data_IF_014783942557
#
_entry.id   IF_014783942557
#
_cell.length_a   1.000
_cell.length_b   1.000
_cell.length_c   1.000
_cell.angle_alpha   90.00
_cell.angle_beta   90.00
_cell.angle_gamma   90.00
#
_symmetry.space_group_name_H-M   'P 1'
#
loop_
_entity.id
_entity.type
_entity.pdbx_description
1 polymer ?
#
# COMPACT_ATOMS: atom_id res chain seq x y z
N UNK A 1 -33.37 -1.20 -13.93
CA UNK A 1 -33.05 -0.64 -12.43
C UNK A 1 -31.36 -0.67 -12.14
N UNK A 2 -31.00 1.10 -12.44
CA UNK A 2 -29.75 1.11 -12.34
C UNK A 2 -28.77 0.95 -10.92
N UNK A 3 -28.62 -0.68 -10.46
CA UNK A 3 -27.57 -0.26 -8.82
C UNK A 3 -26.54 0.55 -9.24
N UNK A 4 -26.38 1.45 -8.91
CA UNK A 4 -25.41 2.26 -7.97
C UNK A 4 -24.26 1.50 -7.75
N UNK A 5 -23.63 1.07 -8.34
CA UNK A 5 -21.95 0.61 -7.60
C UNK A 5 -21.59 1.57 -6.58
N UNK A 6 -21.92 1.14 -5.74
CA UNK A 6 -21.27 1.99 -4.36
C UNK A 6 -20.02 1.69 -4.17
N UNK A 7 -19.09 2.63 -4.81
CA UNK A 7 -17.36 2.04 -5.14
C UNK A 7 -16.96 1.91 -3.67
N UNK A 8 -16.47 0.89 -3.26
CA UNK A 8 -16.17 0.06 -1.96
C UNK A 8 -14.56 1.23 -1.33
N UNK A 9 -14.65 2.00 -0.06
CA UNK A 9 -13.42 2.38 -0.29
C UNK A 9 -12.62 1.32 0.80
N UNK A 10 -11.64 1.46 0.48
CA UNK A 10 -10.57 0.67 0.66
C UNK A 10 -9.36 1.51 1.87
N UNK A 11 -9.17 0.69 2.52
CA UNK A 11 -8.07 1.05 3.77
C UNK A 11 -6.64 0.64 3.25
N UNK A 12 -5.55 2.64 3.19
CA UNK A 12 -4.87 2.78 2.47
C UNK A 12 -3.69 2.18 3.02
N UNK A 13 -3.83 1.03 3.74
CA UNK A 13 -2.83 -0.10 4.41
C UNK A 13 -2.56 -1.14 4.27
N UNK A 14 -3.99 -1.34 4.03
CA UNK A 14 -4.56 -3.42 3.83
C UNK A 14 -5.06 -3.49 2.42
N UNK A 15 -5.69 -2.51 1.85
CA UNK A 15 -6.76 -2.62 0.30
C UNK A 15 -8.43 -3.26 0.65
N UNK A 16 -8.71 -3.76 2.72
CA UNK A 16 -9.38 -4.23 2.72
C UNK A 16 -10.49 -3.05 2.91
N UNK A 17 -12.05 -3.49 2.84
CA UNK A 17 -12.89 -2.52 2.94
C UNK A 17 -12.53 -1.85 4.44
N UNK A 18 -12.67 -0.16 4.00
CA UNK A 18 -12.39 0.43 5.10
C UNK A 18 -13.96 0.92 5.36
N UNK A 19 -13.71 1.03 7.17
CA UNK A 19 -15.21 1.26 8.04
C UNK A 19 -15.00 2.81 8.49
N UNK A 20 -13.26 3.51 8.62
CA UNK A 20 -13.47 5.13 8.53
C UNK A 20 -12.94 5.62 7.64
N UNK A 21 -12.90 6.92 7.94
CA UNK A 21 -12.57 7.69 7.10
C UNK A 21 -11.36 9.09 7.93
N UNK A 22 -10.31 9.29 7.38
CA UNK A 22 -9.59 10.50 8.60
C UNK A 22 -10.08 11.67 8.59
N UNK A 23 -10.91 12.00 10.14
CA UNK A 23 -11.98 12.94 10.62
C UNK A 23 -11.35 14.39 9.75
N UNK A 24 -10.19 14.24 9.61
CA UNK A 24 -9.29 15.85 9.10
C UNK A 24 -9.33 16.33 7.87
N UNK A 25 -8.95 15.44 6.52
CA UNK A 25 -8.92 15.57 5.70
C UNK A 25 -10.43 14.81 4.75
N UNK A 26 -11.18 13.89 5.22
CA UNK A 26 -12.01 13.33 4.76
C UNK A 26 -11.50 12.10 3.14
N UNK A 27 -10.46 12.49 2.94
CA UNK A 27 -9.70 11.92 1.76
C UNK A 27 -9.42 10.22 2.06
N UNK A 28 -8.70 9.86 2.71
CA UNK A 28 -8.17 8.35 3.31
C UNK A 28 -8.83 7.78 4.30
N UNK A 29 -9.27 6.47 3.78
CA UNK A 29 -9.66 5.61 4.43
C UNK A 29 -9.00 4.44 5.26
N UNK A 30 -9.58 4.19 6.17
CA UNK A 30 -8.84 3.07 7.17
C UNK A 30 -9.78 2.01 7.40
N UNK A 31 -9.39 0.57 8.01
CA UNK A 31 -10.30 -0.18 8.42
C UNK A 31 -10.41 -0.23 10.25
N UNK A 32 -8.99 0.40 10.66
CA UNK A 32 -9.13 0.22 12.29
C UNK A 32 -8.46 1.46 12.54
N UNK A 33 -8.35 1.77 13.51
CA UNK A 33 -7.55 2.68 14.57
C UNK A 33 -5.65 2.83 14.11
N UNK A 34 -5.83 1.34 14.49
CA UNK A 34 -4.22 1.00 14.20
C UNK A 34 -4.05 1.37 13.21
N UNK A 35 -4.55 1.06 12.27
CA UNK A 35 -3.85 1.30 10.70
C UNK A 35 -4.00 2.69 10.04
N UNK A 36 -4.53 3.78 10.69
CA UNK A 36 -4.40 5.01 10.97
C UNK A 36 -3.58 5.71 11.67
N UNK A 37 -3.02 4.51 12.88
CA UNK A 37 -1.83 5.56 13.79
C UNK A 37 -0.26 4.94 12.82
N UNK A 38 -0.29 4.01 11.98
CA UNK A 38 0.74 3.76 11.10
C UNK A 38 0.76 4.53 10.15
N UNK A 39 -0.26 5.08 9.53
CA UNK A 39 -0.30 5.76 8.72
C UNK A 39 0.02 6.79 8.61
N UNK A 40 -0.08 7.37 9.52
CA UNK A 40 0.08 8.82 10.54
C UNK A 40 1.20 9.45 10.03
N UNK A 41 2.21 9.09 10.31
CA UNK A 41 3.80 9.52 9.77
C UNK A 41 4.17 9.98 9.00
N UNK A 42 3.40 9.58 7.51
CA UNK A 42 3.60 9.69 6.06
C UNK A 42 2.03 10.60 6.24
N UNK A 43 1.36 10.61 6.45
CA UNK A 43 -0.60 11.37 6.10
C UNK A 43 -0.30 12.81 6.84
N UNK A 44 -0.08 12.62 8.05
CA UNK A 44 0.02 14.08 8.77
C UNK A 44 0.18 15.43 7.77
N UNK A 45 1.25 14.95 6.90
CA UNK A 45 1.29 16.09 6.50
C UNK A 45 0.89 16.16 4.98
N UNK A 46 0.14 15.14 4.40
CA UNK A 46 -0.55 14.99 3.19
C UNK A 46 -2.07 15.57 4.16
N UNK A 47 -2.46 15.53 5.50
CA UNK A 47 -3.93 15.84 5.86
C UNK A 47 -3.90 17.01 5.90
N UNK A 48 -3.08 17.97 6.39
CA UNK A 48 -2.99 19.11 5.80
C UNK A 48 -3.25 19.84 4.68
N UNK A 49 -2.53 19.43 3.65
CA UNK A 49 -2.41 19.80 2.03
C UNK A 49 -3.49 19.66 1.78
N UNK A 50 -4.16 18.35 1.84
CA UNK A 50 -5.79 18.24 1.40
C UNK A 50 -6.70 19.36 2.55
N UNK A 51 -6.67 19.31 3.19
CA UNK A 51 -7.42 20.21 4.05
C UNK A 51 -6.95 21.80 3.36
N UNK A 52 -6.00 22.36 2.85
CA UNK A 52 -6.27 23.36 2.24
C UNK A 52 -6.59 23.80 0.92
N UNK A 53 -5.98 22.50 0.22
CA UNK A 53 -7.01 22.41 -1.20
C UNK A 53 -8.50 22.66 -1.05
N UNK A 54 -8.83 21.90 -0.03
CA UNK A 54 -10.27 21.53 0.42
C UNK A 54 -10.83 22.95 0.12
N UNK A 55 -10.11 24.31 1.20
CA UNK A 55 -10.18 25.36 0.74
C UNK A 55 -10.36 26.00 -0.02
N UNK A 56 -9.53 25.47 -1.31
CA UNK A 56 -9.41 26.37 -2.42
C UNK A 56 -8.10 27.17 -2.44
N UNK A 57 -7.35 26.59 -1.70
CA UNK A 57 -5.77 27.41 -1.69
C UNK A 57 -5.27 25.83 -2.62
N UNK A 58 -4.29 27.16 -3.50
CA UNK A 58 -3.19 26.45 -4.55
C UNK A 58 -2.03 26.33 -3.84
N UNK A 59 -1.69 24.86 -4.10
CA UNK A 59 -0.77 24.19 -3.86
C UNK A 59 -0.13 23.61 -4.42
N UNK A 60 1.31 23.84 -5.53
CA UNK A 60 1.70 23.39 -6.03
C UNK A 60 2.14 22.05 -6.61
N UNK A 61 2.24 21.07 -7.04
CA UNK A 61 2.12 19.81 -7.01
C UNK A 61 3.44 19.32 -6.97
N UNK A 62 4.36 20.27 -7.54
CA UNK A 62 6.15 19.97 -7.41
C UNK A 62 6.54 20.37 -5.90
N UNK A 63 5.98 20.93 -5.54
CA UNK A 63 6.65 22.07 -4.54
C UNK A 63 6.50 20.51 -2.83
N UNK A 64 6.11 19.63 -2.90
CA UNK A 64 6.34 18.18 -2.09
C UNK A 64 6.01 17.42 -2.76
N UNK A 65 6.78 16.23 -1.92
CA UNK A 65 6.32 14.45 -1.77
C UNK A 65 4.96 14.28 -1.49
N UNK A 66 4.20 13.77 -2.91
CA UNK A 66 3.07 13.62 -2.97
C UNK A 66 2.98 12.33 -1.69
N UNK A 67 3.47 11.36 -1.55
CA UNK A 67 3.46 10.26 -0.67
C UNK A 67 3.58 10.41 0.62
N UNK A 68 4.39 11.67 1.11
CA UNK A 68 4.55 11.56 2.72
C UNK A 68 4.21 13.49 3.04
N UNK A 69 4.25 14.70 1.72
CA UNK A 69 4.23 15.93 2.49
C UNK A 69 5.17 16.65 3.01
N UNK A 70 6.48 15.64 2.19
CA UNK A 70 7.73 16.65 3.22
C UNK A 70 7.82 17.92 1.77
N UNK A 71 8.56 18.49 2.07
CA UNK A 71 9.08 19.96 1.46
C UNK A 71 10.90 19.91 1.52
N UNK A 72 11.17 20.14 2.44
CA UNK A 72 12.32 19.56 3.05
C UNK A 72 13.21 18.18 3.12
N UNK A 73 13.75 18.27 1.78
CA UNK A 73 14.69 17.48 1.39
C UNK A 73 15.01 17.08 -0.20
N UNK A 74 15.94 16.32 -0.74
CA UNK A 74 15.87 16.10 -1.78
C UNK A 74 14.50 15.75 -2.87
N UNK A 75 14.02 16.10 -3.46
CA UNK A 75 13.01 15.59 -4.53
C UNK A 75 12.88 15.28 -5.76
N UNK A 76 12.16 14.28 -5.87
CA UNK A 76 12.59 14.10 -7.37
C UNK A 76 11.41 13.49 -8.20
N UNK A 77 11.55 13.49 -9.56
CA UNK A 77 10.18 13.09 -10.06
C UNK A 77 10.31 11.74 -10.61
N UNK A 78 9.03 10.93 -10.29
CA UNK A 78 9.07 9.69 -10.64
C UNK A 78 9.51 8.75 -12.51
N UNK A 79 9.92 7.94 -12.49
CA UNK A 79 10.03 7.93 -13.84
C UNK A 79 9.03 7.59 -14.91
N UNK A 80 7.89 6.37 -14.07
CA UNK A 80 6.61 5.94 -14.55
C UNK A 80 5.87 7.39 -14.65
N UNK A 81 5.66 8.16 -13.62
CA UNK A 81 4.14 8.65 -13.77
C UNK A 81 4.74 10.39 -13.93
N UNK A 82 6.01 10.89 -13.17
CA UNK A 82 6.52 11.97 -13.31
C UNK A 82 5.63 12.95 -12.45
N UNK A 83 5.33 12.08 -11.06
CA UNK A 83 5.26 12.75 -10.00
C UNK A 83 6.38 12.91 -9.19
N UNK A 84 6.01 14.26 -8.03
CA UNK A 84 7.64 14.44 -7.12
C UNK A 84 7.29 13.30 -5.76
N UNK A 85 8.28 12.95 -5.54
CA UNK A 85 8.89 12.09 -4.77
C UNK A 85 10.41 12.32 -3.68
N UNK A 86 10.01 11.90 -2.36
CA UNK A 86 11.75 11.96 -2.05
C UNK A 86 12.00 10.93 -2.75
N UNK A 87 13.56 11.89 -2.86
CA UNK A 87 14.61 11.38 -3.18
C UNK A 87 15.12 10.22 -2.29
N UNK A 88 14.95 9.24 -1.68
CA UNK A 88 15.38 8.70 -0.47
C UNK A 88 16.01 7.16 -1.12
N UNK A 89 15.79 6.70 -2.72
CA UNK A 89 16.22 5.63 -2.98
C UNK A 89 17.61 4.37 -2.23
N UNK A 90 18.46 5.53 -2.22
CA UNK A 90 20.01 5.31 -2.16
C UNK A 90 19.92 5.19 0.07
N UNK A 91 18.94 5.68 0.56
CA UNK A 91 18.77 5.64 1.96
C UNK A 91 18.18 4.66 2.83
N UNK A 92 17.85 2.98 1.76
CA UNK A 92 17.51 2.43 2.15
C UNK A 92 18.51 1.69 2.49
N UNK A 93 18.53 0.97 3.58
CA UNK A 93 19.45 -0.08 4.58
C UNK A 93 18.67 -1.71 3.82
N UNK A 94 19.48 -2.07 2.84
CA UNK A 94 19.15 -3.93 2.97
C UNK A 94 18.63 -4.76 4.39
N UNK A 95 17.59 -5.07 4.62
CA UNK A 95 16.89 -5.96 5.45
C UNK A 95 16.53 -5.12 6.34
N UNK A 96 16.46 -4.28 6.19
CA UNK A 96 15.75 -3.35 7.48
C UNK A 96 14.21 -3.65 6.80
N UNK A 97 13.38 -3.59 5.60
CA UNK A 97 12.03 -3.70 5.67
C UNK A 97 11.20 -2.35 5.62
N UNK A 98 12.13 -1.22 6.02
CA UNK A 98 11.42 0.21 6.23
C UNK A 98 10.50 0.69 5.04
N UNK A 99 9.38 1.08 5.49
CA UNK A 99 8.69 1.98 4.51
C UNK A 99 9.18 3.36 4.40
N UNK A 100 10.01 3.61 4.91
CA UNK A 100 10.19 5.16 4.83
C UNK A 100 10.60 5.58 3.52
N UNK A 101 11.03 4.90 2.81
CA UNK A 101 11.57 5.21 1.50
C UNK A 101 10.47 5.47 0.80
N UNK A 102 10.38 6.86 0.40
CA UNK A 102 8.91 6.69 -0.83
C UNK A 102 9.42 6.67 -2.14
N UNK A 103 10.29 6.84 -3.14
CA UNK A 103 10.93 7.00 -4.56
C UNK A 103 10.68 5.20 -4.55
N UNK A 104 11.20 4.03 -3.64
CA UNK A 104 11.24 3.07 -3.31
C UNK A 104 10.03 1.98 -3.00
N UNK A 105 8.97 2.66 -2.39
CA UNK A 105 8.10 1.84 -2.22
C UNK A 105 7.09 2.11 -3.55
N UNK A 106 6.85 3.17 -4.05
CA UNK A 106 6.24 3.85 -5.43
C UNK A 106 6.67 2.37 -6.28
N UNK A 107 8.09 2.72 -5.96
CA UNK A 107 8.71 1.74 -7.76
C UNK A 107 8.29 0.07 -7.21
N UNK A 108 8.01 -0.12 -6.21
CA UNK A 108 8.18 -1.62 -6.18
C UNK A 108 6.32 -2.37 -5.65
N UNK A 109 5.84 -1.00 -5.35
CA UNK A 109 4.47 -1.65 -4.33
C UNK A 109 3.13 -1.16 -4.93
N UNK A 110 3.19 -0.01 -6.43
CA UNK A 110 2.48 0.17 -7.14
C UNK A 110 2.20 -0.14 -8.41
N UNK A 111 0.48 -0.63 -9.01
CA UNK A 111 0.16 -0.87 -10.05
C UNK A 111 0.89 0.34 -10.95
N UNK A 112 1.41 1.42 -10.86
CA UNK A 112 1.76 2.74 -11.92
C UNK A 112 3.22 2.31 -12.19
N UNK A 113 4.20 1.85 -11.23
CA UNK A 113 5.26 1.19 -11.65
C UNK A 113 5.51 -0.25 -12.17
N UNK A 114 4.48 -1.09 -11.76
CA UNK A 114 4.24 -2.42 -12.35
C UNK A 114 4.32 -2.41 -13.72
N UNK A 115 3.12 -1.25 -14.68
CA UNK A 115 2.83 -1.40 -15.57
C UNK A 115 3.81 -0.23 -16.33
N UNK A 116 4.56 0.90 -15.33
CA UNK A 116 5.89 0.99 -16.44
C UNK A 116 6.81 0.06 -16.60
N UNK A 117 7.16 -1.05 -15.63
CA UNK A 117 8.80 -1.90 -15.29
C UNK A 117 8.38 -2.81 -16.39
N UNK A 118 6.98 -3.28 -17.05
CA UNK A 118 6.65 -4.08 -17.73
C UNK A 118 6.02 -3.78 -19.03
N UNK A 119 6.14 -2.95 -19.19
CA UNK A 119 6.00 -1.74 -20.60
C UNK A 119 5.24 -1.77 -21.00
N UNK A 120 3.63 -1.89 -20.22
CA UNK A 120 2.35 -2.31 -20.87
C UNK A 120 1.98 -1.13 -21.86
N UNK A 121 1.14 -1.10 -22.85
CA UNK A 121 0.96 -0.23 -23.55
C UNK A 121 0.18 1.07 -23.24
N UNK A 122 -0.03 2.30 -23.50
CA UNK A 122 -0.60 3.72 -22.42
C UNK A 122 0.05 3.78 -21.69
N UNK A 123 -0.32 5.04 -21.22
CA UNK A 123 -0.18 5.69 -20.14
C UNK A 123 -0.90 5.77 -18.62
N UNK A 124 -1.94 5.46 -18.73
CA UNK A 124 -2.60 4.59 -17.46
C UNK A 124 -2.52 3.38 -17.13
N UNK A 125 -1.69 3.38 -15.86
CA UNK A 125 -2.11 2.35 -15.31
C UNK A 125 -3.10 1.93 -15.01
N UNK A 126 -4.40 2.59 -14.31
CA UNK A 126 -5.45 2.56 -13.53
C UNK A 126 -6.73 1.86 -14.58
N UNK A 127 -6.49 2.00 -15.35
CA UNK A 127 -7.35 1.35 -16.52
C UNK A 127 -6.73 0.37 -17.17
N UNK A 128 -5.27 -0.32 -17.74
CA UNK A 128 -4.65 -1.13 -17.66
C UNK A 128 -4.94 -2.22 -17.58
N UNK A 129 -5.70 -3.23 -18.67
CA UNK A 129 -5.91 -4.30 -18.11
C UNK A 129 -5.44 -5.40 -18.36
N UNK A 130 -3.89 -5.27 -19.57
CA UNK A 130 -3.21 -6.05 -18.37
C UNK A 130 -2.40 -6.23 -17.13
N UNK A 131 -2.17 -5.16 -16.47
CA UNK A 131 -2.35 -5.33 -15.29
C UNK A 131 -2.82 -5.62 -14.25
N UNK A 132 -4.37 -5.31 -14.39
CA UNK A 132 -5.95 -6.22 -13.86
C UNK A 132 -5.68 -7.81 -13.67
N UNK A 133 -5.14 -8.19 -14.67
CA UNK A 133 -4.83 -10.37 -15.31
C UNK A 133 -3.40 -10.34 -14.34
N UNK A 134 -2.92 -9.63 -13.82
CA UNK A 134 -1.09 -10.33 -13.56
C UNK A 134 -1.06 -10.52 -12.22
N UNK A 135 -1.89 -10.32 -11.38
CA UNK A 135 -1.80 -10.94 -9.69
C UNK A 135 -3.35 -11.55 -8.81
N UNK A 136 -2.94 -12.09 -7.70
CA UNK A 136 -3.75 -12.19 -7.14
C UNK A 136 -5.16 -11.02 -6.76
N UNK A 137 -6.44 -10.90 -6.61
CA UNK A 137 -7.04 -10.38 -6.39
C UNK A 137 -7.10 -9.07 -5.07
N UNK A 138 -6.04 -10.23 -3.61
CA UNK A 138 -6.03 -9.01 -3.08
C UNK A 138 -4.74 -8.05 -3.33
N UNK A 139 -3.72 -9.09 -3.60
CA UNK A 139 -2.43 -7.81 -4.02
C UNK A 139 -2.82 -7.05 -4.84
N UNK A 140 -3.25 -7.08 -6.32
CA UNK A 140 -4.22 -6.60 -6.95
C UNK A 140 -4.81 -5.36 -6.27
N UNK A 141 -5.49 -5.59 -5.53
CA UNK A 141 -6.44 -4.12 -4.77
C UNK A 141 -5.71 -3.83 -3.87
N UNK A 142 -4.42 -4.19 -3.18
CA UNK A 142 -3.71 -3.62 -2.84
C UNK A 142 -2.51 -2.58 -3.25
N UNK A 143 -1.93 -2.87 -4.81
CA UNK A 143 -1.46 -2.42 -5.47
C UNK A 143 -1.60 -0.80 -6.04
N UNK A 144 -3.22 -1.24 -6.11
CA UNK A 144 -4.50 -0.38 -6.68
C UNK A 144 -4.40 1.06 -5.66
N UNK A 145 -4.22 0.41 -4.00
CA UNK A 145 -4.94 1.23 -2.86
C UNK A 145 -4.19 1.67 -1.90
N UNK A 146 -2.89 1.07 -1.48
CA UNK A 146 -1.75 1.60 -0.16
C UNK A 146 -1.59 2.78 -0.81
N UNK A 147 -1.03 3.37 0.39
CA UNK A 147 -0.57 4.76 0.72
C UNK A 147 0.98 4.91 -0.38
N UNK A 148 1.47 3.89 -0.68
CA UNK A 148 2.59 4.38 -1.89
C UNK A 148 1.82 4.86 -3.12
N UNK A 149 0.54 4.77 -3.40
CA UNK A 149 -0.08 5.78 -4.72
C UNK A 149 -0.55 6.94 -4.15
N UNK A 150 -0.29 8.08 -5.28
CA UNK A 150 -0.93 9.21 -4.90
C UNK A 150 -2.20 9.28 -5.04
N UNK A 151 -2.65 10.23 -4.32
CA UNK A 151 -4.11 10.08 -4.17
C UNK A 151 -5.45 10.11 -5.17
N UNK A 152 -4.73 10.58 -6.14
CA UNK A 152 -5.73 10.89 -7.06
C UNK A 152 -6.08 9.91 -7.97
N UNK A 153 -5.04 9.28 -7.79
CA UNK A 153 -4.78 7.75 -8.58
C UNK A 153 -5.82 6.16 -7.41
N UNK A 154 -5.68 6.71 -6.10
CA UNK A 154 -6.77 5.87 -5.46
C UNK A 154 -7.76 6.06 -5.45
N UNK A 155 -8.19 7.60 -5.60
CA UNK A 155 -9.55 8.27 -5.80
C UNK A 155 -10.26 7.37 -7.06
N UNK A 156 -9.31 6.79 -8.16
CA UNK A 156 -9.74 6.46 -9.78
C UNK A 156 -9.52 5.56 -9.43
N UNK A 157 -9.03 4.57 -8.28
CA UNK A 157 -9.43 3.08 -8.46
C UNK A 157 -10.60 2.49 -8.59
N UNK A 158 -10.09 1.53 -8.88
CA UNK A 158 -11.65 0.23 -8.69
C UNK A 158 -11.41 -0.75 -8.53
N UNK A 159 -10.40 -1.11 -7.43
CA UNK A 159 -9.95 -2.43 -6.81
C UNK A 159 -10.68 -3.78 -7.11
N UNK A 160 -10.45 -4.66 -7.24
CA UNK A 160 -11.11 -6.07 -7.62
C UNK A 160 -11.35 -6.09 -5.86
N UNK A 161 -13.10 -7.06 -5.65
CA UNK A 161 -13.19 -7.78 -5.09
C UNK A 161 -12.32 -9.01 -4.47
N UNK A 162 -11.91 -9.36 -3.30
CA UNK A 162 -11.56 -10.60 -3.04
C UNK A 162 -11.87 -10.70 -1.31
N UNK A 163 -11.56 -12.63 -1.74
CA UNK A 163 -11.75 -12.98 -0.17
C UNK A 163 -10.31 -13.22 0.51
N UNK A 164 -10.63 -12.97 2.10
CA UNK A 164 -8.74 -13.31 2.84
C UNK A 164 -8.35 -14.56 2.21
N UNK A 165 -7.06 -14.74 2.18
CA UNK A 165 -6.59 -15.29 2.58
C UNK A 165 -6.72 -16.11 3.92
N UNK A 166 -6.42 -18.04 3.87
CA UNK A 166 -6.96 -18.50 4.89
C UNK A 166 -5.59 -19.30 5.35
N UNK A 167 -5.44 -19.31 6.64
CA UNK A 167 -3.75 -20.03 7.00
C UNK A 167 -4.43 -21.74 7.17
N UNK A 168 -3.68 -22.80 6.08
CA UNK A 168 -3.47 -23.72 5.80
C UNK A 168 -3.68 -25.14 7.38
N UNK A 169 -3.41 -24.08 8.31
CA UNK A 169 -3.19 -24.81 9.46
C UNK A 169 -4.24 -24.73 10.29
N UNK A 170 -4.70 -23.53 11.13
CA UNK A 170 -5.30 -23.30 11.68
C UNK A 170 -7.29 -22.45 10.96
N UNK A 171 -6.89 -22.17 9.79
CA UNK A 171 -8.01 -21.96 8.91
C UNK A 171 -8.34 -20.17 9.53
N UNK A 172 -7.70 -19.59 10.01
CA UNK A 172 -8.08 -17.93 10.46
C UNK A 172 -7.75 -17.35 9.15
N UNK A 173 -8.39 -16.35 9.06
CA UNK A 173 -8.05 -15.35 7.54
C UNK A 173 -7.18 -14.38 7.60
N UNK A 174 -6.42 -13.86 6.77
CA UNK A 174 -4.85 -13.31 7.05
C UNK A 174 -4.72 -12.37 6.19
N UNK A 175 -4.37 -11.21 6.34
CA UNK A 175 -4.29 -10.09 5.56
C UNK A 175 -2.89 -10.37 4.82
N UNK A 176 -2.71 -10.90 3.66
CA UNK A 176 -1.40 -11.52 3.08
C UNK A 176 -0.74 -9.61 2.43
N UNK A 177 -0.99 -8.90 2.73
CA UNK A 177 -0.32 -7.77 2.68
C UNK A 177 -0.13 -7.00 4.09
N UNK A 178 0.01 -7.31 5.37
CA UNK A 178 0.17 -6.48 6.66
C UNK A 178 0.65 -7.75 7.77
N UNK A 179 0.41 -8.92 7.26
CA UNK A 179 0.60 -10.13 8.13
C UNK A 179 1.95 -10.52 8.28
N UNK A 180 2.74 -10.85 9.07
CA UNK A 180 3.76 -11.84 8.21
C UNK A 180 3.11 -13.76 8.23
N UNK A 181 3.16 -14.29 7.07
CA UNK A 181 3.32 -15.49 6.47
C UNK A 181 4.43 -15.80 5.60
N UNK A 182 3.79 -17.64 5.76
CA UNK A 182 5.16 -17.95 4.25
C UNK A 182 3.86 -18.54 3.46
N UNK A 183 4.36 -18.93 2.40
CA UNK A 183 3.74 -19.88 1.59
C UNK A 183 4.49 -20.98 1.01
N UNK A 184 3.83 -21.69 1.17
CA UNK A 184 4.70 -23.06 0.73
C UNK A 184 3.91 -24.18 -0.20
N UNK A 185 3.97 -25.36 -0.03
CA UNK A 185 3.54 -26.58 -0.70
C UNK A 185 1.66 -26.07 -0.62
N UNK A 186 0.99 -26.32 0.81
CA UNK A 186 0.03 -26.70 1.05
C UNK A 186 -0.57 -25.22 1.77
N UNK A 187 -0.12 -23.95 1.18
CA UNK A 187 -0.64 -22.71 0.68
C UNK A 187 -0.13 -21.86 1.56
N UNK A 188 -0.69 -20.83 2.64
CA UNK A 188 -0.11 -20.06 3.49
C UNK A 188 -0.38 -19.89 4.89
N UNK A 189 1.15 -20.16 5.62
CA UNK A 189 0.55 -20.19 6.88
C UNK A 189 0.74 -19.01 7.65
N UNK A 190 0.27 -18.87 8.84
CA UNK A 190 0.24 -17.73 9.79
C UNK A 190 1.33 -18.06 10.57
N UNK A 191 1.94 -16.30 10.75
CA UNK A 191 3.14 -16.27 11.88
C UNK A 191 3.04 -17.22 13.12
N UNK A 192 1.96 -16.90 13.84
CA UNK A 192 1.72 -18.20 15.03
C UNK A 192 1.83 -19.62 14.44
N UNK A 193 1.27 -20.17 13.50
CA UNK A 193 1.08 -21.91 12.88
C UNK A 193 2.66 -22.36 12.80
N UNK A 194 3.55 -21.08 11.92
CA UNK A 194 5.25 -20.84 11.59
C UNK A 194 5.94 -21.16 12.73
N UNK A 195 5.75 -20.46 13.69
CA UNK A 195 6.35 -20.09 14.94
C UNK A 195 5.93 -21.28 15.83
N UNK A 196 5.08 -21.70 15.71
CA UNK A 196 4.93 -23.10 16.32
C UNK A 196 5.35 -24.40 16.00
N UNK A 197 6.30 -24.54 15.08
CA UNK A 197 6.85 -25.40 14.45
C UNK A 197 8.18 -24.85 15.15
N UNK A 198 8.83 -24.27 15.50
CA UNK A 198 10.07 -23.77 15.99
C UNK A 198 10.22 -23.90 17.33
N UNK A 199 9.58 -24.80 18.31
CA UNK A 199 10.14 -24.70 19.70
C UNK A 199 9.78 -23.70 20.29
N UNK A 200 9.43 -23.64 21.64
CA UNK A 200 8.75 -22.76 22.17
C UNK A 200 10.05 -22.11 23.09
N UNK A 201 9.54 -20.73 23.08
CA UNK A 201 9.71 -19.59 24.44
C UNK A 201 8.66 -18.58 24.29
N UNK A 202 7.61 -18.32 25.03
CA UNK A 202 7.15 -17.02 25.12
C UNK A 202 7.60 -15.78 25.52
N UNK A 203 8.21 -15.14 24.87
CA UNK A 203 8.88 -13.84 25.12
C UNK A 203 7.89 -12.86 24.60
N UNK A 204 7.01 -12.14 26.08
CA UNK A 204 6.51 -11.07 26.01
C UNK A 204 7.71 -9.79 25.19
N UNK A 205 6.83 -8.21 24.77
CA UNK A 205 7.00 -7.22 24.16
C UNK A 205 8.48 -7.44 23.08
N UNK A 206 8.15 -7.64 21.75
CA UNK A 206 8.56 -7.87 20.88
C UNK A 206 7.92 -6.87 20.45
N UNK A 207 8.77 -5.41 19.97
CA UNK A 207 8.17 -4.35 19.39
C UNK A 207 8.01 -4.42 17.83
N UNK A 208 7.22 -3.46 17.43
CA UNK A 208 6.85 -3.55 15.77
C UNK A 208 8.29 -3.89 14.83
N UNK A 209 7.85 -5.08 13.82
CA UNK A 209 9.24 -4.81 12.74
C UNK A 209 7.58 -4.64 11.67
N UNK A 210 7.44 -3.74 11.21
CA UNK A 210 6.88 -3.56 9.96
C UNK A 210 7.52 -4.81 8.97
N UNK A 211 7.07 -5.89 8.58
CA UNK A 211 7.79 -7.08 7.31
C UNK A 211 6.42 -7.85 6.99
N UNK A 212 6.22 -7.63 6.02
CA UNK A 212 5.25 -8.33 4.93
C UNK A 212 6.58 -8.68 3.69
N UNK A 213 6.75 -10.31 4.05
CA UNK A 213 7.76 -11.16 3.23
C UNK A 213 6.09 -11.45 2.59
N UNK A 214 5.75 -10.09 1.28
CA UNK A 214 5.66 -11.66 -0.23
C UNK A 214 7.06 -11.53 -0.76
N UNK A 215 7.67 -13.14 -1.30
CA UNK A 215 8.15 -13.75 -1.32
C UNK A 215 8.18 -13.49 -2.75
N UNK A 216 8.15 -12.20 -4.17
CA UNK A 216 7.79 -12.17 -5.29
C UNK A 216 8.35 -13.64 -5.90
N UNK A 217 7.61 -13.80 -6.65
CA UNK A 217 8.37 -15.26 -7.46
C UNK A 217 9.94 -14.69 -8.52
N UNK A 218 10.68 -15.51 -8.29
CA UNK A 218 12.19 -15.00 -8.81
C UNK A 218 11.91 -14.41 -10.39
N UNK A 219 12.61 -13.32 -10.85
CA UNK A 219 12.72 -12.81 -12.31
C UNK A 219 13.71 -14.12 -12.45
N UNK A 220 13.35 -14.82 -13.55
CA UNK A 220 13.99 -15.49 -14.90
C UNK A 220 14.61 -14.48 -15.49
#
# INVERSE_FOLDING_TARGET
MSTSSETTKCCAICAYPATSRCSGCGKVFYCSQEHQKTAWQKHKRLCKIYQRQAKGEEVAADSFCGLCGKTDGPLKKTACCKKTVCDDYGNYRPFSYGNDSCARNHDRYTRCCYHYNERHPGSDSVSCDQCSNSHDAEIEAWYMTNNFNFQDDIERATPPSFQPAQCSKCQRPMKLNCEAHSYGRDGHECQRCMAGLMGSTPASNIFAMDGIPVQMPGRR
#
